data_IF_476534959898
#
_entry.id   IF_476534959898
#
_cell.length_a   1.000
_cell.length_b   1.000
_cell.length_c   1.000
_cell.angle_alpha   90.00
_cell.angle_beta   90.00
_cell.angle_gamma   90.00
#
_symmetry.space_group_name_H-M   'P 1'
#
loop_
_entity.id
_entity.type
_entity.pdbx_description
1 polymer ?
#
# COMPACT_ATOMS: atom_id res chain seq x y z
N UNK A 1 18.73 16.32 -5.11
CA UNK A 1 17.61 16.77 -5.27
C UNK A 1 17.88 17.22 -6.85
N UNK A 2 17.49 17.11 -7.93
CA UNK A 2 18.02 17.66 -8.95
C UNK A 2 16.32 18.27 -9.58
N UNK A 3 15.42 18.39 -9.20
CA UNK A 3 14.13 19.22 -9.34
C UNK A 3 13.77 20.43 -8.16
N UNK A 4 14.11 21.61 -8.96
CA UNK A 4 13.53 22.59 -8.02
C UNK A 4 12.08 23.36 -8.37
N UNK A 5 11.00 22.06 -8.60
CA UNK A 5 10.05 22.20 -8.92
C UNK A 5 9.35 22.77 -7.70
N UNK A 6 7.86 23.10 -7.52
CA UNK A 6 7.01 23.18 -6.73
C UNK A 6 6.02 22.58 -6.77
N UNK A 7 5.85 22.01 -5.34
CA UNK A 7 5.07 20.66 -5.17
C UNK A 7 3.91 20.14 -6.00
N UNK A 8 4.06 19.43 -7.10
CA UNK A 8 2.87 18.74 -7.62
C UNK A 8 2.02 18.41 -6.53
N UNK A 9 0.85 18.21 -7.08
CA UNK A 9 -0.04 17.79 -6.07
C UNK A 9 -0.13 16.46 -5.57
N UNK A 10 0.29 15.66 -5.17
CA UNK A 10 0.73 14.31 -4.54
C UNK A 10 -0.64 13.37 -4.48
N UNK A 11 -1.05 12.22 -5.24
CA UNK A 11 -2.07 11.65 -4.80
C UNK A 11 -2.69 11.67 -3.44
N UNK A 12 -3.88 11.60 -3.39
CA UNK A 12 -4.11 11.64 -1.79
C UNK A 12 -3.82 10.28 -0.87
N UNK A 13 -4.38 9.05 -1.49
CA UNK A 13 -4.91 7.85 -1.56
C UNK A 13 -3.15 7.38 -0.98
N UNK A 14 -2.48 7.33 -2.06
CA UNK A 14 -0.88 6.49 -1.43
C UNK A 14 0.04 7.89 -0.55
N UNK A 15 -0.25 8.92 -0.87
CA UNK A 15 0.64 9.69 0.31
C UNK A 15 -0.17 9.47 1.56
N UNK A 16 -1.61 9.03 1.72
CA UNK A 16 -1.72 8.75 3.08
C UNK A 16 -1.41 7.68 3.42
N UNK A 17 -1.24 6.54 2.44
CA UNK A 17 -0.65 5.72 3.20
C UNK A 17 0.99 5.19 3.90
N UNK A 18 1.71 6.48 3.16
CA UNK A 18 3.35 6.48 3.41
C UNK A 18 3.13 7.73 4.81
N UNK A 19 2.29 8.37 5.08
CA UNK A 19 2.06 8.87 6.23
C UNK A 19 1.88 7.95 7.44
N UNK A 20 0.75 7.57 7.05
CA UNK A 20 0.66 5.82 8.32
C UNK A 20 1.61 5.30 8.11
N UNK A 21 2.82 4.98 7.33
CA UNK A 21 3.84 4.44 7.20
C UNK A 21 5.32 4.70 8.19
N UNK A 22 5.05 6.72 8.15
CA UNK A 22 6.32 7.28 7.97
C UNK A 22 5.57 7.53 9.89
N UNK A 23 4.67 7.63 10.42
CA UNK A 23 4.14 7.77 11.69
C UNK A 23 3.95 6.59 12.90
N UNK A 24 4.10 4.89 12.03
CA UNK A 24 4.39 4.04 12.49
C UNK A 24 6.12 4.08 12.62
N UNK A 25 7.00 4.69 12.55
CA UNK A 25 8.39 4.80 12.24
C UNK A 25 8.71 3.17 11.24
N UNK A 26 8.19 3.43 9.87
CA UNK A 26 8.84 2.60 9.18
C UNK A 26 9.59 3.09 8.54
N UNK A 27 10.84 2.33 8.41
CA UNK A 27 12.31 2.40 7.69
C UNK A 27 11.67 1.96 6.01
N UNK A 28 11.97 2.98 5.40
CA UNK A 28 11.99 2.69 3.73
C UNK A 28 13.45 2.45 3.02
N UNK A 29 14.57 3.23 3.28
CA UNK A 29 15.19 2.87 2.60
C UNK A 29 16.05 1.54 2.58
N UNK A 30 16.55 1.48 1.31
CA UNK A 30 16.66 -0.33 1.09
C UNK A 30 15.69 -1.36 1.33
N UNK A 31 14.41 -1.14 1.45
CA UNK A 31 13.95 -2.29 1.48
C UNK A 31 13.16 -2.35 0.44
N UNK A 32 13.08 -3.85 -0.22
CA UNK A 32 12.15 -4.49 -0.99
C UNK A 32 10.54 -3.57 -1.13
N UNK A 33 10.00 -2.83 -1.77
CA UNK A 33 8.56 -2.48 -1.55
C UNK A 33 8.02 -3.39 -3.02
N UNK A 34 6.79 -3.77 -2.34
CA UNK A 34 6.25 -4.52 -3.88
C UNK A 34 4.59 -4.08 -3.58
N UNK A 35 4.53 -3.34 -4.81
CA UNK A 35 2.85 -2.71 -4.84
C UNK A 35 2.15 -3.68 -6.08
N UNK A 36 1.20 -3.88 -5.43
CA UNK A 36 0.11 -5.06 -6.31
C UNK A 36 -1.05 -4.47 -6.57
N UNK A 37 -0.87 -4.19 -8.11
CA UNK A 37 -2.46 -2.91 -8.67
C UNK A 37 -1.58 -1.90 -9.35
N UNK A 38 -1.89 -1.51 -10.65
CA UNK A 38 -0.83 -0.74 -11.19
C UNK A 38 -2.08 0.20 -11.80
N UNK A 39 -2.90 0.92 -11.23
CA UNK A 39 -4.10 1.98 -11.27
C UNK A 39 -3.44 3.57 -11.13
N UNK A 40 -4.11 4.18 -11.83
CA UNK A 40 -3.28 5.71 -12.46
C UNK A 40 -3.01 6.11 -10.74
N UNK A 41 -4.45 6.33 -9.96
CA UNK A 41 -4.48 6.84 -8.64
C UNK A 41 -4.15 6.47 -7.50
N UNK A 42 -3.43 4.82 -7.38
CA UNK A 42 -3.15 4.50 -6.44
C UNK A 42 -1.55 3.96 -6.89
N UNK A 43 -1.44 2.83 -7.28
CA UNK A 43 -0.63 1.59 -7.80
C UNK A 43 0.54 2.57 -8.20
N UNK A 44 0.53 2.79 -9.00
CA UNK A 44 1.67 3.57 -9.75
C UNK A 44 2.35 4.74 -9.28
N UNK A 45 1.59 5.67 -8.96
CA UNK A 45 1.72 6.78 -7.74
C UNK A 45 2.30 5.91 -6.42
N UNK A 46 2.05 5.42 -5.60
CA UNK A 46 2.64 4.47 -4.52
C UNK A 46 3.71 4.10 -4.85
N UNK A 47 4.15 3.35 -5.94
CA UNK A 47 5.48 2.85 -6.06
C UNK A 47 6.56 4.11 -6.62
N UNK A 48 6.31 5.13 -7.31
CA UNK A 48 6.79 6.45 -7.36
C UNK A 48 7.28 7.28 -5.84
N UNK A 49 6.06 7.33 -4.71
CA UNK A 49 6.85 7.74 -3.75
C UNK A 49 7.80 7.00 -2.78
N UNK A 50 7.16 5.42 -3.02
CA UNK A 50 8.55 4.51 -2.01
C UNK A 50 9.40 3.98 -2.69
N UNK A 51 9.71 4.46 -4.03
CA UNK A 51 10.87 4.91 -4.72
C UNK A 51 11.81 6.04 -4.74
N UNK A 52 10.99 7.43 -4.41
CA UNK A 52 11.56 8.53 -3.63
C UNK A 52 12.30 8.20 -2.42
N UNK A 53 11.60 7.57 -1.67
CA UNK A 53 11.80 6.72 -0.27
C UNK A 53 13.33 5.84 -0.43
N UNK A 54 13.66 5.43 -1.61
CA UNK A 54 15.14 5.07 -1.65
C UNK A 54 14.23 3.34 -1.34
N UNK A 55 13.46 3.03 -1.40
CA UNK A 55 13.05 1.28 -1.89
C UNK A 55 13.08 0.82 -2.87
N UNK A 56 13.48 -0.24 -3.22
CA UNK A 56 13.74 -1.45 -4.31
C UNK A 56 12.17 -1.84 -4.78
N UNK A 57 11.28 -1.48 -5.57
CA UNK A 57 10.36 -1.32 -6.01
C UNK A 57 10.02 -2.23 -7.02
N UNK A 58 8.60 -3.39 -6.53
CA UNK A 58 8.43 -4.34 -7.71
C UNK A 58 7.18 -3.97 -7.74
N UNK A 59 6.28 -3.29 -9.21
CA UNK A 59 4.92 -3.56 -9.70
C UNK A 59 4.64 -4.73 -9.95
N UNK A 60 3.37 -5.26 -9.40
CA UNK A 60 2.64 -6.31 -9.72
C UNK A 60 1.13 -6.21 -10.61
N UNK A 61 0.56 -6.92 -10.75
CA UNK A 61 -0.63 -6.83 -11.28
C UNK A 61 -1.42 -8.26 -11.89
N UNK A 62 -2.78 -7.90 -12.53
CA UNK A 62 -3.86 -9.40 -12.91
C UNK A 62 -2.70 -10.32 -13.94
N UNK A 63 -1.45 -9.71 -14.28
CA UNK A 63 -0.73 -10.81 -15.21
C UNK A 63 0.85 -10.81 -14.81
N UNK A 64 0.94 -11.00 -14.11
CA UNK A 64 1.44 -11.06 -13.40
C UNK A 64 2.02 -12.59 -12.54
N UNK A 65 2.72 -13.25 -12.83
CA UNK A 65 3.36 -14.93 -13.07
C UNK A 65 3.81 -14.78 -11.69
N UNK A 66 3.11 -16.16 -10.62
CA UNK A 66 3.29 -16.46 -9.58
C UNK A 66 3.42 -15.18 -8.49
N UNK A 67 2.31 -14.16 -8.42
CA UNK A 67 1.80 -13.22 -7.66
C UNK A 67 2.41 -13.82 -5.92
N UNK A 68 1.75 -14.69 -5.67
CA UNK A 68 1.81 -15.28 -3.98
C UNK A 68 3.14 -15.30 -3.74
N UNK A 69 4.45 -15.68 -4.26
CA UNK A 69 5.92 -15.85 -4.58
C UNK A 69 6.41 -14.28 -4.11
N UNK A 70 5.68 -13.32 -5.42
CA UNK A 70 6.39 -11.87 -5.49
C UNK A 70 5.96 -11.13 -4.06
N UNK A 71 4.76 -10.99 -3.78
CA UNK A 71 3.90 -10.51 -2.73
C UNK A 71 5.42 -11.32 -1.34
N UNK A 72 5.21 -12.46 -1.13
CA UNK A 72 6.27 -12.80 -0.22
C UNK A 72 7.58 -12.38 -0.12
N UNK A 73 8.10 -11.57 -1.27
CA UNK A 73 8.90 -11.06 -1.13
C UNK A 73 9.32 -9.87 -0.62
N UNK A 74 8.10 -9.33 -0.36
CA UNK A 74 8.18 -7.96 0.21
C UNK A 74 8.53 -7.46 1.57
N UNK A 75 9.59 -6.65 2.08
CA UNK A 75 9.94 -5.89 3.45
C UNK A 75 8.28 -4.92 3.70
N UNK A 76 7.79 -4.07 2.48
CA UNK A 76 6.46 -3.55 2.16
C UNK A 76 5.79 -3.88 1.40
N UNK A 77 4.40 -4.02 1.44
CA UNK A 77 3.33 -5.13 0.68
C UNK A 77 2.55 -3.49 0.72
N UNK A 78 2.21 -2.93 -0.73
CA UNK A 78 1.07 -2.22 -0.89
C UNK A 78 0.04 -3.39 -1.71
N UNK A 79 -0.80 -2.99 -0.93
CA UNK A 79 -2.31 -3.78 -2.15
C UNK A 79 -3.53 -2.83 -2.46
N UNK A 80 -3.46 -2.65 -3.69
CA UNK A 80 -4.22 -1.62 -4.45
C UNK A 80 -5.08 -2.09 -5.69
N UNK A 81 -5.65 -3.50 -5.57
CA UNK A 81 -6.35 -4.48 -6.81
C UNK A 81 -7.44 -4.11 -6.78
N UNK A 82 -8.21 -2.97 -5.40
CA UNK A 82 -10.00 -3.48 -5.17
C UNK A 82 -10.97 -4.50 -5.34
N UNK A 83 -10.30 -5.91 -5.15
CA UNK A 83 -10.67 -7.40 -4.59
C UNK A 83 -10.36 -7.44 -3.45
N UNK A 84 -11.89 -7.82 -2.50
CA UNK A 84 -12.14 -8.55 -1.53
C UNK A 84 -11.21 -9.35 -1.57
N UNK A 85 -10.30 -9.53 0.12
CA UNK A 85 -9.11 -10.53 0.32
C UNK A 85 -8.72 -11.28 -0.56
N UNK A 86 -7.94 -10.76 -1.67
CA UNK A 86 -7.58 -11.13 -2.46
C UNK A 86 -5.98 -12.35 -2.12
N UNK A 87 -5.31 -11.48 -1.27
CA UNK A 87 -3.89 -11.70 -0.39
C UNK A 87 -4.48 -12.41 0.54
N UNK A 88 -3.65 -13.87 0.82
CA UNK A 88 -3.83 -14.51 1.49
C UNK A 88 -2.89 -14.65 2.59
N UNK A 89 -2.84 -14.62 3.89
CA UNK A 89 -1.94 -14.72 4.75
C UNK A 89 -0.02 -15.53 4.67
N UNK A 90 -0.35 -16.32 3.78
CA UNK A 90 1.11 -17.15 3.32
C UNK A 90 1.64 -16.42 2.24
N UNK A 91 0.81 -15.48 1.43
CA UNK A 91 1.27 -14.67 0.75
C UNK A 91 2.31 -13.61 1.34
N UNK A 92 2.24 -13.01 2.29
CA UNK A 92 2.66 -12.22 3.44
C UNK A 92 4.12 -12.75 3.66
N UNK A 93 5.92 -11.62 3.84
CA UNK A 93 6.55 -12.11 4.42
C UNK A 93 6.50 -11.73 5.65
N UNK A 94 7.07 -12.83 6.76
CA UNK A 94 7.04 -12.80 8.25
C UNK A 94 7.84 -11.54 8.92
N UNK A 95 6.87 -10.31 9.17
CA UNK A 95 7.59 -8.84 9.30
C UNK A 95 7.68 -8.11 8.69
N UNK A 96 6.48 -8.50 7.79
CA UNK A 96 6.88 -7.17 6.70
C UNK A 96 5.08 -6.43 7.03
N UNK A 97 5.35 -5.09 6.79
CA UNK A 97 4.60 -4.12 6.87
C UNK A 97 3.35 -4.38 5.89
N UNK A 98 2.12 -4.37 5.77
CA UNK A 98 1.32 -4.19 4.87
C UNK A 98 0.49 -3.14 4.89
N UNK A 99 0.13 -2.32 3.64
CA UNK A 99 -0.49 -1.30 3.43
C UNK A 99 -1.97 -1.79 2.77
N UNK A 100 -3.06 -1.69 2.97
CA UNK A 100 -4.66 -2.34 2.58
C UNK A 100 -5.13 -0.77 1.96
N UNK A 101 -5.17 -0.67 0.36
CA UNK A 101 -5.87 0.33 0.13
C UNK A 101 -7.21 -0.29 -0.40
N UNK A 102 -7.44 -1.58 -0.11
CA UNK A 102 -8.87 -2.33 -0.63
C UNK A 102 -10.17 -1.84 -0.23
N UNK A 103 -11.12 -0.96 -0.81
CA UNK A 103 -12.48 -0.98 -0.40
C UNK A 103 -13.23 -1.68 -1.33
N UNK A 104 -13.57 -2.77 -0.75
CA UNK A 104 -14.64 -3.81 -1.62
C UNK A 104 -15.99 -3.97 -1.00
N UNK A 105 -17.39 -3.12 -1.08
CA UNK A 105 -18.23 -3.89 -0.58
C UNK A 105 -18.89 -4.90 -0.63
N UNK A 106 -18.96 -5.72 0.26
CA UNK A 106 -19.44 -7.47 0.53
C UNK A 106 -20.77 -7.27 1.38
N UNK A 107 -21.53 -8.24 1.19
CA UNK A 107 -22.78 -9.01 1.80
C UNK A 107 -22.26 -8.60 3.41
N UNK A 108 -21.30 -8.55 4.01
CA UNK A 108 -20.90 -8.91 5.16
C UNK A 108 -20.16 -7.35 5.19
N UNK A 109 -19.89 -6.35 4.76
CA UNK A 109 -19.94 -5.05 4.88
C UNK A 109 -17.99 -4.88 3.86
N UNK A 110 -17.25 -3.74 4.59
CA UNK A 110 -16.44 -3.12 4.17
C UNK A 110 -15.26 -4.34 4.11
N UNK A 111 -14.42 -4.65 2.74
CA UNK A 111 -13.52 -5.61 3.37
C UNK A 111 -12.45 -4.95 2.39
N UNK A 112 -10.75 -5.05 3.02
CA UNK A 112 -9.57 -4.58 2.59
C UNK A 112 -9.23 -6.08 1.12
N UNK A 113 -8.13 -5.61 0.49
CA UNK A 113 -7.71 -6.49 -0.54
C UNK A 113 -7.16 -7.30 0.23
N UNK A 114 -6.40 -7.48 1.38
CA UNK A 114 -6.24 -8.86 1.74
C UNK A 114 -7.14 -9.22 3.37
N UNK A 115 -7.21 -10.90 3.47
CA UNK A 115 -7.68 -11.53 4.77
C UNK A 115 -7.07 -11.40 5.62
N UNK A 116 -7.44 -9.89 6.71
CA UNK A 116 -7.27 -9.12 7.25
C UNK A 116 -6.94 -9.84 8.95
N UNK A 117 -7.85 -10.88 9.13
CA UNK A 117 -7.44 -12.45 10.04
C UNK A 117 -6.13 -12.81 10.00
N UNK A 118 -5.90 -13.55 8.37
CA UNK A 118 -4.42 -14.20 8.64
C UNK A 118 -3.44 -13.34 8.31
N UNK A 119 -3.40 -11.87 7.68
CA UNK A 119 -2.36 -11.16 7.94
C UNK A 119 -1.55 -10.44 9.30
N UNK A 120 -3.01 -10.31 9.79
CA UNK A 120 -2.70 -9.78 10.77
C UNK A 120 -1.43 -10.78 11.84
N UNK A 121 -1.92 -12.06 11.75
CA UNK A 121 -0.76 -12.84 12.67
C UNK A 121 0.66 -13.16 12.80
N UNK A 122 0.91 -12.51 11.23
CA UNK A 122 2.00 -12.30 10.30
C UNK A 122 3.24 -11.14 9.95
N UNK A 123 2.60 -10.25 9.50
CA UNK A 123 2.19 -8.81 9.41
C UNK A 123 2.62 -8.08 10.49
N UNK A 124 4.86 -7.01 10.83
CA UNK A 124 4.51 -6.91 11.72
C UNK A 124 3.84 -5.11 12.14
N UNK A 125 3.20 -5.18 10.78
CA UNK A 125 2.30 -3.84 10.63
C UNK A 125 1.27 -3.98 9.68
N UNK A 126 -0.15 -3.55 10.03
CA UNK A 126 -1.53 -4.21 9.03
C UNK A 126 -2.23 -2.80 8.65
N UNK A 127 -2.34 -2.43 7.68
CA UNK A 127 -3.32 -1.43 8.06
C UNK A 127 -4.74 -1.90 8.11
N UNK A 128 -5.60 -1.13 9.22
CA UNK A 128 -7.05 -1.75 9.21
C UNK A 128 -8.07 -1.62 7.93
N UNK A 129 -9.11 -2.40 7.68
CA UNK A 129 -9.91 -1.85 6.89
C UNK A 129 -11.54 -2.08 7.68
N UNK A 130 -11.83 -1.29 7.43
CA UNK A 130 -12.13 0.19 7.54
C UNK A 130 -11.03 0.35 8.61
N UNK A 131 -10.72 1.78 8.58
CA UNK A 131 -10.12 2.82 9.39
C UNK A 131 -8.78 3.23 9.09
N UNK A 132 -8.12 2.55 8.27
CA UNK A 132 -6.62 2.55 7.68
C UNK A 132 -6.60 4.07 6.29
N UNK A 133 -6.48 3.56 5.41
CA UNK A 133 -6.20 4.23 4.83
C UNK A 133 -6.94 5.67 3.85
N UNK A 134 -8.49 4.85 4.20
CA UNK A 134 -9.79 5.69 3.38
C UNK A 134 -9.92 7.13 4.63
N UNK A 135 -9.97 6.84 5.45
CA UNK A 135 -9.13 8.46 6.44
C UNK A 135 -8.36 9.48 5.61
N UNK A 136 -7.36 8.81 5.75
CA UNK A 136 -5.94 9.27 5.55
C UNK A 136 -6.01 10.52 3.90
N UNK A 137 -7.07 9.42 3.10
CA UNK A 137 -6.98 9.54 1.76
C UNK A 137 -7.73 11.14 1.67
N UNK A 138 -8.85 11.37 2.86
CA UNK A 138 -9.67 12.92 3.06
C UNK A 138 -8.77 13.67 3.77
N UNK A 139 -7.49 13.44 4.54
CA UNK A 139 -6.74 14.49 4.85
C UNK A 139 -5.88 14.79 4.14
N UNK A 140 -5.23 14.10 3.14
CA UNK A 140 -4.25 14.80 2.53
C UNK A 140 -5.18 15.33 1.22
N UNK A 141 -6.33 15.24 0.54
CA UNK A 141 -7.07 15.76 -0.21
C UNK A 141 -7.41 17.09 0.27
N UNK A 142 -7.69 17.25 1.51
CA UNK A 142 -8.27 18.64 2.32
C UNK A 142 -6.62 19.75 2.27
N UNK A 143 -5.08 19.21 2.64
CA UNK A 143 -3.77 19.73 2.74
C UNK A 143 -3.76 19.60 1.39
N UNK A 144 -4.04 19.21 0.35
CA UNK A 144 -3.44 19.48 -1.13
C UNK A 144 -4.45 20.67 -1.81
N UNK A 145 -5.52 21.21 -1.10
CA UNK A 145 -6.22 21.95 -1.52
C UNK A 145 -6.46 23.53 -0.61
N UNK A 146 -6.11 23.41 0.46
CA UNK A 146 -5.89 24.22 1.18
C UNK A 146 -4.33 25.18 1.60
#
# INVERSE_FOLDING_TARGET
>A
MFTQRPPYSIPATPMGGIELMEDAGVAFKGKHAVVVGRSNVVGKPMAMLLLERHCTVTIAHSRTEDLPSICRSADILCLAVGQAELVKGDWVKPGAVVIDFGMSYTDTGLKGDCDQAAVREIASMLTPVPGGTGPMTSTILMRNVL
#
